data_IF_411899551486
#
_entry.id   IF_411899551486
#
_cell.length_a   1.000
_cell.length_b   1.000
_cell.length_c   1.000
_cell.angle_alpha   90.00
_cell.angle_beta   90.00
_cell.angle_gamma   90.00
#
_symmetry.space_group_name_H-M   'P 1'
#
loop_
_entity.id
_entity.type
_entity.pdbx_description
1 polymer ?
#
# COMPACT_ATOMS: atom_id res chain seq x y z
N UNK A 1 -21.53 19.87 -2.09
CA UNK A 1 -21.49 20.63 -3.32
C UNK A 1 -22.63 19.92 -3.97
N UNK A 2 -23.94 20.05 -4.16
CA UNK A 2 -24.81 19.59 -5.23
C UNK A 2 -24.22 19.54 -6.65
N UNK A 3 -24.20 18.45 -7.66
CA UNK A 3 -23.58 18.72 -9.35
C UNK A 3 -25.40 18.52 -10.12
N UNK A 4 -25.53 19.45 -10.60
CA UNK A 4 -26.28 18.83 -11.89
C UNK A 4 -26.14 17.53 -12.61
N UNK A 5 -24.52 17.34 -12.93
CA UNK A 5 -24.04 16.67 -13.70
C UNK A 5 -22.77 16.22 -13.06
N UNK A 6 -22.67 14.76 -12.96
CA UNK A 6 -20.97 14.77 -12.76
C UNK A 6 -20.05 13.84 -14.09
N UNK A 7 -18.99 14.61 -13.67
CA UNK A 7 -18.27 14.08 -14.46
C UNK A 7 -17.95 12.39 -14.87
N UNK A 8 -17.74 12.54 -16.08
CA UNK A 8 -17.25 10.62 -16.35
C UNK A 8 -15.89 10.59 -15.64
N UNK A 9 -15.82 9.20 -15.50
CA UNK A 9 -14.02 8.52 -15.12
C UNK A 9 -13.42 9.06 -16.55
N UNK A 10 -12.21 9.03 -16.63
CA UNK A 10 -11.01 9.36 -18.05
C UNK A 10 -11.42 8.18 -18.47
N UNK A 11 -11.30 8.35 -20.27
CA UNK A 11 -11.08 7.48 -21.54
C UNK A 11 -10.50 6.07 -21.04
N UNK A 12 -9.11 6.56 -20.76
CA UNK A 12 -8.19 5.78 -20.44
C UNK A 12 -7.89 5.94 -18.62
N UNK A 13 -8.92 5.71 -18.05
CA UNK A 13 -8.79 5.43 -16.72
C UNK A 13 -8.64 3.25 -16.31
N UNK A 14 -7.19 3.66 -15.81
CA UNK A 14 -6.33 2.31 -14.86
C UNK A 14 -7.12 1.65 -13.76
N UNK A 15 -8.75 0.94 -15.07
CA UNK A 15 -9.19 0.21 -13.68
C UNK A 15 -9.19 -1.32 -13.28
N UNK A 16 -8.54 -1.42 -12.08
CA UNK A 16 -7.70 -2.21 -12.07
C UNK A 16 -7.83 -3.10 -10.95
N UNK A 17 -6.84 -4.24 -9.71
CA UNK A 17 -6.93 -4.52 -9.36
C UNK A 17 -5.55 -4.58 -8.44
N UNK A 18 -5.01 -5.07 -6.90
CA UNK A 18 -3.77 -5.16 -6.81
C UNK A 18 -3.80 -6.43 -5.84
N UNK A 19 -2.49 -6.67 -5.72
CA UNK A 19 -1.67 -8.14 -4.91
C UNK A 19 -0.39 -7.53 -4.35
N UNK A 20 0.24 -7.86 -3.08
CA UNK A 20 1.51 -8.10 -3.19
C UNK A 20 2.35 -9.51 -3.26
N UNK A 21 3.54 -9.69 -3.49
CA UNK A 21 4.80 -10.64 -3.81
C UNK A 21 4.48 -11.91 -2.60
N UNK A 22 4.60 -11.03 -1.60
CA UNK A 22 4.78 -12.08 -0.38
C UNK A 22 3.37 -12.54 0.19
N UNK A 23 2.08 -12.18 0.06
CA UNK A 23 0.80 -12.11 0.56
C UNK A 23 0.28 -13.25 -0.75
N UNK A 24 0.87 -13.18 -1.87
CA UNK A 24 0.30 -13.92 -2.77
C UNK A 24 0.97 -15.13 -3.70
N UNK A 25 2.19 -14.79 -3.53
CA UNK A 25 3.31 -15.75 -4.48
C UNK A 25 3.33 -17.14 -3.62
N UNK A 26 3.61 -17.48 -2.46
CA UNK A 26 4.50 -18.47 -1.92
C UNK A 26 5.62 -18.88 -2.72
N UNK A 27 6.07 -20.39 -2.92
CA UNK A 27 7.15 -20.74 -3.28
C UNK A 27 8.84 -20.01 -2.71
N UNK A 28 8.22 -19.75 -1.11
CA UNK A 28 9.14 -18.44 -0.36
C UNK A 28 10.97 -19.70 -0.87
N UNK A 29 10.97 -20.45 -0.77
CA UNK A 29 12.86 -20.98 -0.80
C UNK A 29 13.11 -21.99 -2.45
N UNK A 30 11.47 -21.20 -3.32
CA UNK A 30 11.82 -21.74 -4.74
C UNK A 30 12.74 -20.84 -5.96
N UNK A 31 13.95 -21.20 -6.76
CA UNK A 31 14.16 -20.49 -7.85
C UNK A 31 15.30 -19.61 -7.38
N UNK A 32 15.88 -19.78 -6.29
CA UNK A 32 16.86 -19.06 -5.84
C UNK A 32 16.27 -17.96 -4.72
N UNK A 33 14.99 -17.52 -4.97
CA UNK A 33 15.18 -16.88 -3.81
C UNK A 33 15.39 -17.47 -2.19
N UNK A 34 15.84 -15.87 -1.76
CA UNK A 34 16.67 -15.47 -0.62
C UNK A 34 15.33 -15.30 0.52
N UNK A 35 15.47 -15.33 2.25
CA UNK A 35 14.50 -15.11 2.90
C UNK A 35 14.47 -13.35 2.89
N UNK A 36 13.22 -13.10 3.34
CA UNK A 36 12.49 -11.74 3.48
C UNK A 36 13.00 -11.63 5.24
N UNK A 37 12.62 -10.13 5.53
CA UNK A 37 11.91 -10.25 6.76
C UNK A 37 10.45 -10.71 7.26
N UNK A 38 9.92 -10.49 6.14
CA UNK A 38 8.49 -11.18 6.55
C UNK A 38 8.79 -13.10 6.38
N UNK A 39 9.36 -13.63 5.58
CA UNK A 39 9.79 -14.71 5.96
C UNK A 39 10.32 -15.41 7.23
N UNK A 40 10.75 -14.69 7.89
CA UNK A 40 11.38 -14.68 9.22
C UNK A 40 10.36 -14.54 10.22
N UNK A 41 9.41 -13.89 9.95
CA UNK A 41 8.35 -13.83 11.25
C UNK A 41 7.59 -14.92 12.27
N UNK A 42 7.48 -14.38 13.25
CA UNK A 42 7.20 -15.85 13.71
C UNK A 42 5.05 -15.28 14.25
N UNK A 43 4.92 -16.39 12.75
CA UNK A 43 3.30 -16.17 12.95
C UNK A 43 2.67 -17.03 14.03
N UNK A 44 1.77 -16.49 14.66
CA UNK A 44 0.81 -16.59 15.83
C UNK A 44 0.05 -18.04 15.13
N UNK A 45 0.21 -19.27 15.96
CA UNK A 45 0.05 -20.83 15.54
C UNK A 45 -1.59 -21.23 14.91
N UNK A 46 -2.44 -20.15 14.98
CA UNK A 46 -3.72 -19.56 14.74
C UNK A 46 -3.98 -19.27 12.89
N UNK A 47 -2.85 -18.84 12.73
CA UNK A 47 -2.94 -17.70 10.96
C UNK A 47 -1.92 -19.00 10.20
N UNK A 48 -2.24 -18.70 9.27
CA UNK A 48 -1.41 -19.20 8.07
C UNK A 48 -0.68 -18.28 7.86
N UNK A 49 0.68 -18.57 7.29
CA UNK A 49 1.83 -18.02 6.97
C UNK A 49 2.13 -17.77 5.66
N UNK A 50 2.89 -17.33 4.90
CA UNK A 50 3.39 -17.11 3.38
C UNK A 50 3.77 -18.20 2.34
N UNK A 51 4.25 -18.94 3.11
CA UNK A 51 4.93 -19.99 2.35
C UNK A 51 4.47 -20.17 1.17
N UNK A 52 3.09 -20.92 0.94
CA UNK A 52 2.12 -21.23 -0.03
C UNK A 52 1.82 -19.95 -0.62
N UNK A 53 0.79 -18.82 0.64
CA UNK A 53 0.09 -17.96 -0.06
C UNK A 53 -1.14 -18.38 -0.72
N UNK A 54 -1.59 -17.82 -2.01
CA UNK A 54 -2.18 -18.38 -2.85
C UNK A 54 -1.68 -18.92 -3.97
N UNK A 55 -0.30 -19.09 -3.76
CA UNK A 55 -0.16 -20.05 -5.37
C UNK A 55 0.07 -19.40 -6.19
N UNK A 56 0.60 -17.98 -6.35
CA UNK A 56 0.61 -17.57 -7.36
C UNK A 56 1.65 -17.11 -8.16
N UNK A 57 2.81 -17.68 -8.17
CA UNK A 57 4.12 -18.40 -8.29
C UNK A 57 3.95 -19.56 -9.47
N UNK A 58 2.99 -20.61 -8.85
CA UNK A 58 3.00 -21.58 -10.30
C UNK A 58 1.22 -21.17 -11.05
N UNK A 59 0.52 -20.09 -10.99
CA UNK A 59 -0.36 -20.34 -11.11
C UNK A 59 -1.19 -18.97 -11.77
N UNK A 60 0.03 -18.17 -11.68
CA UNK A 60 0.08 -16.85 -12.06
C UNK A 60 -0.89 -16.66 -13.78
N UNK A 61 -0.78 -17.33 -14.74
CA UNK A 61 -1.11 -17.62 -15.56
C UNK A 61 -2.59 -17.67 -15.71
N UNK A 62 -3.35 -18.75 -14.94
CA UNK A 62 -4.59 -18.68 -14.19
C UNK A 62 -5.10 -17.52 -13.70
N UNK A 63 -4.67 -16.89 -13.22
CA UNK A 63 -4.84 -15.82 -12.31
C UNK A 63 -5.11 -14.64 -12.84
N UNK A 64 -4.19 -14.18 -14.14
CA UNK A 64 -3.99 -13.28 -15.12
C UNK A 64 -5.19 -13.58 -15.95
N UNK A 65 -5.62 -14.74 -16.61
CA UNK A 65 -6.75 -15.00 -17.09
C UNK A 65 -7.95 -14.58 -16.50
N UNK A 66 -8.09 -15.19 -15.51
CA UNK A 66 -9.33 -14.25 -14.44
C UNK A 66 -9.35 -13.35 -14.35
N UNK A 67 -8.58 -12.31 -14.25
CA UNK A 67 -8.17 -10.92 -14.27
C UNK A 67 -8.24 -10.12 -15.87
N UNK A 68 -8.25 -11.10 -16.73
CA UNK A 68 -8.68 -10.33 -18.00
C UNK A 68 -9.96 -11.08 -18.11
N UNK A 69 -10.43 -11.73 -17.75
CA UNK A 69 -12.23 -12.25 -17.66
C UNK A 69 -13.35 -11.15 -17.37
N UNK A 70 -12.44 -10.48 -15.62
CA UNK A 70 -12.66 -9.53 -15.42
C UNK A 70 -12.73 -7.83 -15.82
N UNK A 71 -12.21 -8.19 -16.78
CA UNK A 71 -11.79 -6.71 -17.80
C UNK A 71 -11.14 -5.76 -17.34
N UNK A 72 -10.35 -6.55 -16.25
CA UNK A 72 -9.01 -5.47 -15.80
C UNK A 72 -8.08 -4.59 -17.10
N UNK A 73 -8.05 -3.37 -16.79
CA UNK A 73 -6.96 -2.54 -17.35
C UNK A 73 -5.83 -2.12 -16.79
N UNK A 74 -5.33 -2.92 -15.39
CA UNK A 74 -4.09 -2.59 -14.81
C UNK A 74 -4.29 -3.79 -13.74
N UNK A 75 -3.20 -4.11 -13.42
CA UNK A 75 -2.61 -5.03 -12.37
C UNK A 75 -1.17 -4.71 -11.45
N UNK A 76 -1.75 -4.36 -10.22
CA UNK A 76 -0.94 -3.48 -9.43
C UNK A 76 -0.06 -4.71 -8.58
N UNK A 77 0.89 -4.95 -8.60
CA UNK A 77 1.81 -6.18 -7.88
C UNK A 77 3.24 -5.39 -7.80
N UNK A 78 4.01 -6.62 -6.51
CA UNK A 78 5.23 -5.90 -6.22
C UNK A 78 6.14 -7.24 -6.56
N UNK A 79 7.55 -6.98 -6.84
CA UNK A 79 8.45 -7.74 -7.11
C UNK A 79 9.31 -8.29 -5.88
N UNK A 80 9.17 -8.97 -5.64
CA UNK A 80 9.95 -9.63 -4.40
C UNK A 80 11.67 -9.02 -4.42
N UNK A 81 12.12 -8.26 -4.06
CA UNK A 81 13.52 -8.41 -4.03
C UNK A 81 14.41 -9.13 -3.83
N UNK A 82 14.00 -10.23 -3.10
CA UNK A 82 14.47 -11.33 -2.99
C UNK A 82 14.86 -12.29 -3.74
N UNK A 83 13.81 -12.37 -4.89
CA UNK A 83 14.31 -12.96 -6.01
C UNK A 83 14.77 -12.56 -7.34
N UNK A 84 14.85 -11.10 -7.05
CA UNK A 84 15.82 -10.48 -8.19
C UNK A 84 17.26 -10.63 -7.87
N UNK A 85 17.68 -10.20 -6.06
CA UNK A 85 18.83 -10.02 -5.67
C UNK A 85 18.73 -10.82 -4.35
N UNK A 86 19.08 -11.89 -4.19
CA UNK A 86 19.21 -12.93 -3.07
C UNK A 86 19.65 -12.54 -2.05
N UNK A 87 21.31 -11.84 -2.46
CA UNK A 87 22.06 -11.19 -1.41
C UNK A 87 21.71 -10.00 -0.85
N UNK A 88 21.04 -9.20 -1.71
CA UNK A 88 20.14 -7.76 -1.29
C UNK A 88 20.95 -7.02 -2.41
N UNK A 89 22.37 -7.37 -2.89
CA UNK A 89 22.80 -6.58 -4.03
C UNK A 89 23.65 -7.62 -4.86
N UNK A 90 24.44 -7.04 -5.73
CA UNK A 90 25.19 -8.10 -6.42
C UNK A 90 24.96 -8.83 -7.78
N UNK A 91 24.80 -10.60 -7.27
CA UNK A 91 24.67 -11.21 -8.35
C UNK A 91 22.92 -11.50 -8.59
N UNK A 92 22.46 -10.92 -10.09
CA UNK A 92 21.41 -11.26 -10.63
C UNK A 92 20.56 -12.57 -10.25
N UNK A 93 19.41 -12.77 -9.76
CA UNK A 93 18.64 -14.31 -10.07
C UNK A 93 18.10 -14.15 -11.57
N UNK A 94 18.69 -14.71 -12.51
CA UNK A 94 17.98 -15.01 -13.74
C UNK A 94 16.23 -15.44 -13.74
N UNK A 95 16.10 -16.35 -12.75
CA UNK A 95 15.11 -17.68 -12.33
C UNK A 95 14.03 -16.52 -11.90
N UNK A 96 14.30 -15.80 -10.72
CA UNK A 96 13.41 -14.62 -10.56
C UNK A 96 13.26 -12.82 -11.87
N UNK A 97 14.33 -13.05 -12.51
CA UNK A 97 13.85 -12.18 -14.23
C UNK A 97 12.76 -13.49 -14.44
N UNK A 98 13.47 -13.87 -15.12
CA UNK A 98 12.32 -14.80 -15.61
C UNK A 98 10.76 -14.86 -15.38
N UNK A 99 10.73 -15.08 -14.35
CA UNK A 99 9.23 -15.45 -13.38
C UNK A 99 8.45 -13.92 -13.69
N UNK A 100 9.28 -12.93 -13.25
CA UNK A 100 8.48 -11.66 -13.38
C UNK A 100 8.52 -10.78 -15.13
N UNK A 101 9.24 -11.11 -15.81
CA UNK A 101 9.17 -11.33 -17.39
C UNK A 101 7.83 -11.72 -17.82
N UNK A 102 7.58 -13.44 -17.52
CA UNK A 102 6.85 -14.09 -17.85
C UNK A 102 5.36 -13.41 -17.11
N UNK A 103 4.73 -12.84 -15.91
CA UNK A 103 3.96 -12.27 -14.95
C UNK A 103 3.71 -11.08 -15.87
N UNK A 104 4.61 -10.00 -16.38
CA UNK A 104 4.36 -8.98 -17.15
C UNK A 104 4.03 -9.36 -18.20
N UNK A 105 5.15 -10.35 -19.05
CA UNK A 105 4.62 -10.20 -20.61
C UNK A 105 2.86 -11.14 -20.55
N UNK A 106 2.35 -11.79 -19.26
CA UNK A 106 1.07 -12.71 -19.97
C UNK A 106 -0.35 -11.46 -19.20
N UNK A 107 -0.02 -10.05 -18.40
CA UNK A 107 -0.46 -9.38 -18.45
C UNK A 107 -0.65 -8.27 -19.72
N UNK A 108 0.37 -7.90 -20.60
CA UNK A 108 0.42 -7.31 -21.80
C UNK A 108 -0.09 -8.61 -22.85
N UNK A 109 -0.29 -9.52 -22.74
CA UNK A 109 -0.97 -10.38 -23.83
C UNK A 109 -2.47 -9.82 -23.60
N UNK A 110 -3.33 -9.58 -22.74
CA UNK A 110 -4.36 -9.34 -22.16
C UNK A 110 -4.85 -8.04 -22.60
N UNK A 111 -3.45 -7.15 -22.73
CA UNK A 111 -3.86 -5.19 -22.86
C UNK A 111 -4.29 -5.30 -21.10
N UNK A 112 -3.70 -5.43 -19.99
CA UNK A 112 -4.01 -5.08 -18.57
C UNK A 112 -2.10 -4.45 -18.54
N UNK A 113 -2.05 -3.40 -18.54
CA UNK A 113 -1.47 -2.53 -17.64
C UNK A 113 -0.58 -2.98 -16.62
N UNK A 114 0.87 -3.27 -16.74
CA UNK A 114 1.32 -3.92 -15.11
C UNK A 114 2.01 -2.02 -14.54
N UNK A 115 1.22 -2.48 -13.25
CA UNK A 115 1.36 -1.32 -12.39
C UNK A 115 2.60 -2.16 -10.98
N UNK A 116 4.13 -1.59 -11.10
CA UNK A 116 5.15 -2.35 -10.24
C UNK A 116 5.35 -1.64 -8.77
N UNK A 117 4.75 -2.11 -7.86
CA UNK A 117 5.88 -1.92 -6.59
C UNK A 117 6.73 -2.46 -6.15
N UNK A 118 7.88 -1.62 -6.18
CA UNK A 118 9.62 -2.39 -6.06
C UNK A 118 9.83 -2.84 -4.86
N UNK A 119 8.89 -2.28 -3.52
CA UNK A 119 9.15 -2.88 -2.62
C UNK A 119 7.97 -2.56 -1.70
N UNK A 120 7.33 -3.67 -1.33
CA UNK A 120 6.71 -4.01 0.00
C UNK A 120 6.39 -4.69 1.01
N UNK A 121 7.53 -4.20 2.16
CA UNK A 121 7.57 -4.96 3.41
C UNK A 121 8.61 -5.85 3.10
N UNK A 122 9.21 -6.66 2.47
CA UNK A 122 10.08 -7.89 1.90
C UNK A 122 11.49 -7.67 1.83
N UNK A 123 11.96 -6.74 3.05
CA UNK A 123 13.35 -6.61 2.29
C UNK A 123 14.32 -7.77 2.77
N UNK A 124 15.22 -7.96 1.97
CA UNK A 124 16.05 -9.13 2.15
C UNK A 124 16.66 -9.11 3.42
N UNK A 125 16.53 -10.40 4.06
CA UNK A 125 16.99 -10.44 5.45
C UNK A 125 18.03 -10.52 5.91
N UNK A 126 19.32 -10.90 4.71
CA UNK A 126 20.23 -10.36 4.74
C UNK A 126 20.83 -9.04 4.99
N UNK A 127 20.12 -8.31 4.55
CA UNK A 127 20.37 -6.82 4.67
C UNK A 127 20.20 -6.69 5.81
N UNK A 128 18.54 -7.18 6.66
CA UNK A 128 18.26 -6.93 8.06
C UNK A 128 19.24 -6.85 8.72
N UNK A 129 20.32 -8.28 8.44
CA UNK A 129 21.29 -8.54 9.81
C UNK A 129 22.55 -7.62 9.92
N UNK A 130 22.28 -6.84 8.83
CA UNK A 130 23.64 -5.42 8.74
C UNK A 130 22.78 -4.54 9.38
N UNK A 131 21.73 -4.61 9.88
CA UNK A 131 20.93 -3.37 10.33
C UNK A 131 19.89 -2.76 9.44
N UNK A 132 19.31 -3.33 8.06
CA UNK A 132 18.34 -3.41 7.59
C UNK A 132 18.43 -1.81 7.17
N UNK A 133 17.20 -0.91 7.32
CA UNK A 133 16.67 0.58 6.98
C UNK A 133 17.68 1.47 8.03
N UNK A 134 18.33 0.86 8.82
CA UNK A 134 19.24 2.14 9.31
C UNK A 134 20.11 1.90 9.55
N UNK A 135 20.80 1.17 8.20
CA UNK A 135 21.76 1.06 7.60
C UNK A 135 21.85 1.83 6.48
N UNK A 136 22.78 3.00 6.14
CA UNK A 136 22.91 3.95 5.23
C UNK A 136 23.01 3.38 3.67
N UNK A 137 24.19 2.12 4.08
CA UNK A 137 24.12 1.51 2.59
C UNK A 137 23.02 0.81 2.14
N UNK A 138 21.99 -0.06 3.01
CA UNK A 138 20.44 -0.19 2.19
C UNK A 138 20.18 0.84 1.52
N UNK A 139 20.35 2.61 1.37
CA UNK A 139 20.05 3.00 -0.13
C UNK A 139 20.80 3.12 -0.99
N UNK A 140 21.68 2.74 -1.38
CA UNK A 140 22.21 2.24 -2.04
C UNK A 140 21.87 1.15 -2.55
N UNK A 141 22.00 -0.12 -1.95
CA UNK A 141 21.19 -1.16 -1.96
C UNK A 141 19.86 -0.90 -3.23
N UNK A 142 19.31 -0.56 -2.42
CA UNK A 142 17.57 -0.11 -2.97
C UNK A 142 17.48 0.32 -4.79
N UNK A 143 18.57 1.38 -4.82
CA UNK A 143 19.38 2.04 -6.08
C UNK A 143 19.47 0.87 -7.19
N UNK A 144 20.60 0.11 -6.36
CA UNK A 144 20.97 -1.37 -7.30
C UNK A 144 19.85 -2.29 -7.89
N UNK A 145 19.24 -2.31 -6.59
CA UNK A 145 17.92 -3.51 -7.12
C UNK A 145 17.04 -2.56 -8.01
N UNK A 146 16.53 -1.19 -7.85
CA UNK A 146 15.60 -0.49 -8.62
C UNK A 146 16.51 -0.67 -10.33
N UNK A 147 17.79 -0.33 -10.17
CA UNK A 147 18.38 -0.03 -11.51
C UNK A 147 18.22 -1.63 -12.32
N UNK A 148 18.34 -2.59 -12.14
CA UNK A 148 17.89 -4.19 -12.05
C UNK A 148 16.68 -4.74 -12.50
N UNK A 149 15.98 -3.96 -12.26
CA UNK A 149 14.36 -3.66 -12.61
C UNK A 149 14.29 -2.77 -13.66
N UNK A 150 14.69 -1.81 -13.87
CA UNK A 150 14.32 -1.08 -14.44
C UNK A 150 15.12 -1.17 -16.20
N UNK A 151 16.43 -1.77 -16.15
CA UNK A 151 17.30 -2.56 -17.10
C UNK A 151 16.17 -3.79 -17.67
N UNK A 152 15.51 -4.38 -16.54
CA UNK A 152 14.97 -5.29 -17.28
C UNK A 152 13.50 -5.14 -17.89
N UNK A 153 12.84 -4.81 -17.04
CA UNK A 153 11.21 -4.34 -16.95
C UNK A 153 11.10 -2.52 -17.92
N UNK A 154 11.70 -1.92 -18.08
CA UNK A 154 11.64 -0.28 -18.11
C UNK A 154 10.45 -0.58 -19.35
N UNK A 155 11.11 -1.07 -20.41
CA UNK A 155 11.00 -1.38 -21.70
C UNK A 155 9.59 -1.73 -21.75
N UNK A 156 8.92 -2.19 -20.81
CA UNK A 156 7.55 -2.81 -21.03
C UNK A 156 6.03 -2.66 -19.67
N UNK A 157 7.09 -1.74 -18.40
CA UNK A 157 5.94 -0.59 -17.43
C UNK A 157 6.32 0.39 -17.65
N UNK A 158 5.18 1.04 -17.33
CA UNK A 158 4.95 2.13 -17.70
C UNK A 158 4.71 2.62 -16.13
N UNK A 159 4.35 2.00 -14.97
CA UNK A 159 3.45 2.87 -14.39
C UNK A 159 4.91 1.90 -12.90
N UNK A 160 5.29 2.79 -11.63
CA UNK A 160 6.46 2.36 -10.87
C UNK A 160 5.65 2.93 -9.57
N UNK A 161 6.32 2.15 -8.39
CA UNK A 161 5.71 2.79 -7.17
C UNK A 161 7.01 2.30 -6.26
N UNK A 162 7.53 3.15 -5.59
CA UNK A 162 8.70 3.22 -5.04
C UNK A 162 8.63 2.20 -4.04
N UNK A 163 7.87 2.74 -2.36
CA UNK A 163 8.11 1.99 -1.32
C UNK A 163 6.65 2.06 -0.89
N UNK A 164 5.97 0.98 -0.87
CA UNK A 164 4.53 0.80 -0.50
C UNK A 164 4.33 1.30 0.96
N UNK A 165 3.31 2.13 1.31
CA UNK A 165 3.12 2.54 2.75
C UNK A 165 4.55 2.56 3.63
N UNK A 166 5.40 3.31 3.41
CA UNK A 166 6.48 3.71 4.48
C UNK A 166 6.17 3.85 5.53
N UNK A 167 5.09 5.01 5.81
CA UNK A 167 4.36 5.77 6.83
C UNK A 167 3.99 4.82 7.91
N UNK A 168 3.68 3.71 6.98
CA UNK A 168 2.98 2.71 8.44
C UNK A 168 4.42 1.78 8.47
N UNK A 169 5.41 1.46 7.80
CA UNK A 169 6.09 0.82 8.46
C UNK A 169 6.99 1.74 9.46
N UNK A 170 7.10 2.96 9.69
CA UNK A 170 7.60 3.96 10.71
C UNK A 170 6.57 4.19 11.68
N UNK A 171 5.59 4.42 11.63
CA UNK A 171 4.35 4.84 13.10
C UNK A 171 3.82 3.52 13.30
N UNK A 172 3.80 2.40 13.03
CA UNK A 172 3.40 1.63 12.76
C UNK A 172 4.26 -0.11 13.07
N UNK A 173 5.23 -0.39 13.28
CA UNK A 173 6.71 -1.14 13.10
C UNK A 173 6.31 -2.23 13.15
N UNK A 174 5.18 -2.80 14.43
CA UNK A 174 4.45 -4.31 15.18
C UNK A 174 3.23 -4.23 13.68
N UNK A 175 2.69 -3.61 12.90
CA UNK A 175 1.78 -3.64 12.58
C UNK A 175 2.58 -4.97 10.80
N UNK A 176 3.57 -4.36 10.56
CA UNK A 176 4.27 -5.16 9.59
C UNK A 176 5.32 -6.42 10.14
N UNK A 177 4.72 -6.78 11.61
CA UNK A 177 6.11 -7.76 11.93
C UNK A 177 7.38 -7.68 12.42
N UNK A 178 7.69 -8.73 12.96
CA UNK A 178 9.04 -8.12 13.93
C UNK A 178 9.92 -9.71 13.06
N UNK A 179 10.94 -10.08 12.96
CA UNK A 179 11.92 -10.79 13.16
C UNK A 179 11.69 -11.77 14.29
N UNK A 180 11.85 -12.87 14.08
CA UNK A 180 11.64 -13.65 15.59
C UNK A 180 12.69 -13.46 16.31
N UNK A 181 12.30 -13.02 17.99
CA UNK A 181 13.50 -12.34 18.88
C UNK A 181 13.88 -10.85 18.51
N UNK A 182 12.94 -10.63 17.38
CA UNK A 182 13.49 -8.72 17.00
C UNK A 182 12.84 -7.91 18.22
N UNK A 183 13.75 -6.29 18.91
CA UNK A 183 12.89 -5.69 19.27
C UNK A 183 12.46 -4.70 18.38
N UNK A 184 11.56 -4.26 18.80
CA UNK A 184 10.68 -3.15 18.26
C UNK A 184 11.98 -1.66 18.02
N UNK A 185 12.45 -1.06 17.09
CA UNK A 185 12.92 0.07 17.12
C UNK A 185 12.68 1.63 17.66
N UNK A 186 13.70 1.98 18.34
CA UNK A 186 13.58 3.48 19.30
C UNK A 186 12.56 4.21 17.91
N UNK A 187 11.91 5.34 18.87
CA UNK A 187 11.27 6.01 17.29
C UNK A 187 12.35 6.93 16.87
N UNK A 188 13.51 6.75 17.58
CA UNK A 188 15.18 7.88 16.39
C UNK A 188 15.19 7.23 15.31
N UNK A 189 15.57 5.62 15.66
CA UNK A 189 15.57 4.70 14.43
C UNK A 189 14.46 4.71 13.86
N UNK A 190 13.62 4.28 14.01
CA UNK A 190 12.74 4.71 12.81
C UNK A 190 12.37 6.12 11.97
N UNK A 191 12.68 6.99 12.57
CA UNK A 191 12.92 8.53 12.09
C UNK A 191 13.97 7.94 11.20
N UNK A 192 15.23 7.75 11.40
CA UNK A 192 16.56 7.31 10.95
C UNK A 192 16.39 6.69 10.10
N UNK A 193 15.35 5.53 9.89
CA UNK A 193 15.12 4.51 8.77
C UNK A 193 14.60 5.61 7.81
N UNK A 194 13.23 5.86 8.15
CA UNK A 194 12.42 7.05 7.44
C UNK A 194 13.12 7.87 6.66
N UNK A 195 14.29 8.64 7.15
CA UNK A 195 15.05 9.84 6.30
C UNK A 195 16.23 8.10 5.49
N UNK A 196 16.76 7.96 5.38
CA UNK A 196 17.10 6.68 4.64
C UNK A 196 16.00 6.39 3.50
N UNK A 197 15.10 6.14 3.42
CA UNK A 197 13.97 5.51 2.68
C UNK A 197 13.64 6.80 1.92
N UNK A 198 13.66 8.00 2.30
CA UNK A 198 13.09 8.96 1.66
C UNK A 198 14.26 9.38 0.60
N UNK A 199 15.65 9.46 1.11
CA UNK A 199 16.89 9.60 0.38
C UNK A 199 17.03 8.25 -0.81
N UNK A 200 17.14 7.23 -0.34
CA UNK A 200 16.53 5.45 -1.88
C UNK A 200 15.53 6.16 -2.57
N UNK A 201 14.64 6.78 -2.04
CA UNK A 201 13.10 6.86 -2.97
C UNK A 201 13.42 8.04 -4.25
N UNK A 202 14.34 9.57 -3.53
CA UNK A 202 14.72 10.39 -4.27
C UNK A 202 15.90 10.14 -5.65
N UNK A 203 17.14 9.21 -4.93
CA UNK A 203 17.71 8.57 -5.57
C UNK A 203 16.93 7.81 -6.91
N UNK A 204 16.26 6.63 -7.04
CA UNK A 204 15.83 5.86 -7.50
C UNK A 204 14.44 6.49 -8.48
N UNK A 205 13.98 7.66 -8.08
CA UNK A 205 12.98 8.52 -8.88
C UNK A 205 13.98 9.16 -10.00
N UNK A 206 15.42 9.78 -9.73
CA UNK A 206 16.01 10.34 -10.96
C UNK A 206 16.44 9.50 -11.27
N UNK A 207 17.00 8.25 -10.96
CA UNK A 207 17.25 7.24 -12.07
C UNK A 207 16.50 6.70 -12.61
N UNK A 208 15.11 6.58 -12.43
CA UNK A 208 13.95 6.24 -13.17
C UNK A 208 13.88 6.90 -14.43
N UNK A 209 13.88 8.21 -14.36
CA UNK A 209 13.90 9.48 -15.87
C UNK A 209 14.56 9.13 -16.61
N UNK A 210 16.02 9.24 -15.90
CA UNK A 210 16.86 8.93 -16.89
C UNK A 210 17.31 7.19 -18.02
N UNK A 211 16.43 6.14 -17.27
CA UNK A 211 16.47 4.68 -18.13
C UNK A 211 14.94 4.65 -18.47
N UNK A 212 14.07 5.17 -17.90
CA UNK A 212 12.77 4.98 -18.46
C UNK A 212 11.91 6.20 -18.93
N UNK A 213 12.32 7.11 -19.97
CA UNK A 213 11.67 8.50 -20.19
C UNK A 213 10.59 8.40 -20.16
N UNK A 214 9.49 7.25 -20.88
CA UNK A 214 8.25 7.29 -20.80
C UNK A 214 7.42 6.86 -19.84
N UNK A 215 8.31 6.54 -19.18
CA UNK A 215 7.57 6.00 -17.49
C UNK A 215 7.11 6.72 -16.54
N UNK A 216 6.05 6.51 -15.46
CA UNK A 216 5.76 7.10 -14.76
C UNK A 216 6.21 6.32 -13.21
N UNK A 217 6.67 7.41 -12.21
CA UNK A 217 6.59 7.02 -10.96
C UNK A 217 6.33 7.50 -10.12
N UNK A 218 5.80 7.23 -8.62
CA UNK A 218 5.15 8.11 -7.45
C UNK A 218 5.44 6.87 -6.17
N UNK A 219 5.89 7.55 -5.16
CA UNK A 219 5.56 7.08 -3.72
C UNK A 219 4.03 6.67 -3.45
N UNK A 220 3.52 5.22 -2.67
CA UNK A 220 3.00 4.73 -2.25
C UNK A 220 2.14 4.87 -1.04
N UNK A 221 1.71 5.56 -0.77
CA UNK A 221 1.56 5.80 0.84
C UNK A 221 0.15 5.73 1.38
N UNK A 222 0.13 5.56 2.77
CA UNK A 222 -1.38 5.55 3.34
C UNK A 222 -1.65 6.59 3.43
N UNK A 223 -2.54 7.36 2.92
CA UNK A 223 -3.31 8.44 3.40
C UNK A 223 -4.88 8.40 3.90
N UNK A 224 -4.99 9.37 5.04
CA UNK A 224 -6.28 9.14 5.14
C UNK A 224 -6.84 10.29 5.88
N UNK A 225 -7.78 10.95 5.75
CA UNK A 225 -8.90 12.11 6.39
C UNK A 225 -8.44 11.89 7.66
N UNK A 226 -8.82 13.08 8.64
CA UNK A 226 -9.26 13.14 9.95
C UNK A 226 -9.95 13.86 10.31
N UNK A 227 -11.00 13.32 11.16
CA UNK A 227 -11.63 14.23 11.60
C UNK A 227 -11.55 15.06 13.19
N UNK A 228 -12.05 16.18 13.82
CA UNK A 228 -11.68 16.70 15.10
C UNK A 228 -12.94 15.93 15.78
N UNK A 229 -12.51 15.46 17.22
CA UNK A 229 -13.68 14.87 17.82
C UNK A 229 -14.41 15.70 18.08
N UNK A 230 -14.40 17.09 18.61
CA UNK A 230 -15.30 18.46 18.42
C UNK A 230 -15.04 19.31 17.88
N UNK A 231 -16.04 20.41 17.91
CA UNK A 231 -15.63 22.00 17.07
C UNK A 231 -15.02 22.88 18.19
N UNK A 232 -14.38 21.89 19.44
CA UNK A 232 -13.06 22.73 20.27
C UNK A 232 -12.07 22.55 19.45
N UNK A 233 -11.69 24.02 18.90
CA UNK A 233 -10.30 24.47 18.29
C UNK A 233 -9.13 23.84 18.75
N UNK A 234 -8.88 23.38 20.15
CA UNK A 234 -7.72 22.16 20.66
C UNK A 234 -8.18 20.70 20.14
N UNK A 235 -9.55 20.34 19.59
CA UNK A 235 -9.25 19.53 19.36
C UNK A 235 -8.70 19.44 17.07
N UNK A 236 -9.14 20.47 16.73
CA UNK A 236 -9.06 21.04 15.43
C UNK A 236 -7.65 20.94 15.33
N UNK A 237 -6.35 21.45 15.95
CA UNK A 237 -5.40 21.69 15.99
C UNK A 237 -4.86 20.21 16.17
N UNK A 238 -5.33 19.21 17.23
CA UNK A 238 -4.52 17.77 17.23
C UNK A 238 -5.19 17.01 16.20
N UNK A 239 -5.91 17.31 15.30
CA UNK A 239 -6.30 16.29 14.22
C UNK A 239 -5.77 17.06 13.26
N UNK A 240 -5.03 18.18 12.81
CA UNK A 240 -3.85 18.85 12.02
C UNK A 240 -2.64 18.69 12.42
N UNK A 241 -2.19 18.42 13.88
CA UNK A 241 -1.50 17.47 13.72
C UNK A 241 -0.72 16.09 13.90
N UNK A 242 -1.88 15.85 13.95
CA UNK A 242 -2.07 14.17 13.39
C UNK A 242 -1.79 14.16 11.78
N UNK A 243 -2.29 14.77 11.15
CA UNK A 243 -2.26 14.63 9.26
C UNK A 243 -0.78 15.01 8.97
N UNK A 244 -0.41 16.24 9.54
CA UNK A 244 1.28 16.16 9.18
C UNK A 244 2.23 15.13 9.90
N UNK A 245 2.07 14.47 11.14
CA UNK A 245 2.80 13.91 11.57
C UNK A 245 2.91 12.75 10.79
N UNK A 246 1.50 11.99 10.37
CA UNK A 246 1.23 10.71 10.05
C UNK A 246 1.04 10.62 8.11
N UNK A 247 0.96 11.94 7.55
CA UNK A 247 0.79 11.93 6.00
C UNK A 247 1.51 12.38 5.67
N UNK A 248 1.55 14.41 5.62
CA UNK A 248 2.10 15.69 5.46
C UNK A 248 3.43 15.16 5.35
N UNK A 249 4.57 14.81 6.30
CA UNK A 249 5.66 14.83 6.38
C UNK A 249 6.10 13.77 5.77
N UNK A 250 5.53 12.86 5.36
CA UNK A 250 6.53 11.61 4.41
C UNK A 250 5.84 12.38 2.90
N UNK A 251 4.68 12.42 2.14
CA UNK A 251 4.55 12.92 0.97
C UNK A 251 5.10 14.14 0.74
N UNK A 252 5.11 15.15 1.84
CA UNK A 252 6.22 16.53 1.50
C UNK A 252 7.63 16.58 1.22
N UNK A 253 8.44 15.23 1.86
CA UNK A 253 9.46 15.11 1.32
C UNK A 253 9.41 14.29 0.00
N UNK A 254 8.88 13.59 -0.54
CA UNK A 254 8.63 13.03 -1.70
C UNK A 254 8.38 14.13 -2.92
N UNK A 255 7.23 14.78 -2.42
CA UNK A 255 7.26 16.06 -3.49
C UNK A 255 7.88 17.25 -3.73
N UNK A 256 8.36 17.43 -2.50
CA UNK A 256 9.08 19.11 -2.36
C UNK A 256 10.55 19.09 -1.82
N UNK A 257 11.09 17.62 -1.84
CA UNK A 257 12.32 17.56 -1.02
C UNK A 257 12.49 18.18 0.44
N UNK A 258 11.41 18.44 0.79
CA UNK A 258 11.86 18.68 2.33
C UNK A 258 10.88 18.16 3.13
N UNK A 259 11.06 18.43 4.59
CA UNK A 259 10.63 17.97 5.77
C UNK A 259 9.31 19.02 6.08
N UNK A 260 8.29 18.53 6.62
CA UNK A 260 7.26 19.56 7.17
C UNK A 260 7.70 20.05 8.27
N UNK A 261 7.84 21.80 8.58
CA UNK A 261 7.85 22.76 9.46
C UNK A 261 7.58 21.86 10.79
N UNK A 262 6.26 22.02 10.81
CA UNK A 262 5.59 21.04 12.32
C UNK A 262 6.27 19.87 12.81
N UNK A 263 6.63 18.92 11.71
CA UNK A 263 6.51 17.25 12.06
C UNK A 263 8.23 17.87 12.54
N UNK A 264 9.00 19.07 11.65
CA UNK A 264 10.82 18.44 12.13
C UNK A 264 10.23 19.24 13.59
N UNK A 265 10.21 20.48 14.08
CA UNK A 265 9.70 20.75 14.99
C UNK A 265 9.24 19.88 15.98
N UNK A 266 8.72 18.79 15.84
CA UNK A 266 8.55 17.68 17.22
C UNK A 266 9.37 16.58 16.88
N UNK A 267 10.29 16.48 15.62
CA UNK A 267 11.17 15.63 15.40
C UNK A 267 12.41 15.93 17.08
N UNK A 268 12.66 17.37 16.85
CA UNK A 268 13.53 18.08 17.71
C UNK A 268 13.29 18.16 18.84
N UNK A 269 12.31 18.30 19.24
CA UNK A 269 11.39 18.90 20.72
C UNK A 269 11.88 17.27 21.50
N UNK A 270 11.87 16.57 20.58
CA UNK A 270 11.70 14.95 21.57
C UNK A 270 12.70 14.18 20.90
N UNK A 271 14.03 14.89 20.38
CA UNK A 271 15.23 14.61 20.00
C UNK A 271 15.21 13.11 19.46
N UNK A 272 14.42 13.01 18.71
CA UNK A 272 14.17 12.17 17.28
C UNK A 272 14.41 12.06 16.21
N UNK A 273 15.07 13.33 15.70
CA UNK A 273 14.81 13.89 14.39
C UNK A 273 16.24 13.20 14.01
N UNK A 274 15.87 12.73 12.56
CA UNK A 274 17.46 11.37 12.05
C UNK A 274 18.61 12.58 12.10
N UNK A 275 19.60 12.00 11.75
CA UNK A 275 20.94 12.59 11.31
C UNK A 275 20.84 12.72 10.26
N UNK A 276 21.06 14.01 9.94
CA UNK A 276 20.96 14.68 8.29
C UNK A 276 22.96 14.55 7.92
N UNK A 277 23.20 14.25 6.60
CA UNK A 277 24.46 14.13 6.14
C UNK A 277 24.93 15.24 5.21
N UNK A 278 26.08 15.83 5.04
CA UNK A 278 25.98 16.51 3.57
C UNK A 278 25.25 16.04 2.67
N UNK A 279 24.73 16.85 1.91
CA UNK A 279 24.07 16.20 0.50
C UNK A 279 22.66 16.01 0.53
N UNK A 280 22.48 15.25 1.74
CA UNK A 280 21.31 14.55 1.56
C UNK A 280 19.76 15.97 1.29
N UNK A 281 19.35 17.04 1.68
CA UNK A 281 18.54 17.44 0.94
C UNK A 281 18.94 18.40 -0.07
N UNK A 282 19.76 18.21 -0.96
CA UNK A 282 19.92 18.05 -2.33
C UNK A 282 19.41 16.64 -2.85
N UNK A 283 19.96 15.50 -2.54
CA UNK A 283 19.27 14.36 -2.77
C UNK A 283 17.11 14.63 -2.49
N UNK A 284 16.64 14.75 -1.69
CA UNK A 284 15.91 14.81 -1.59
C UNK A 284 15.00 15.98 -2.62
N UNK A 285 15.70 17.03 -2.96
CA UNK A 285 14.74 17.73 -3.58
C UNK A 285 15.17 17.36 -4.98
N UNK A 286 15.78 16.12 -5.15
CA UNK A 286 15.86 15.50 -7.11
C UNK A 286 14.79 14.80 -6.99
N UNK A 287 14.31 14.05 -6.06
CA UNK A 287 12.49 13.79 -6.49
C UNK A 287 12.19 14.25 -7.09
N UNK A 288 11.33 13.49 -8.30
CA UNK A 288 10.35 14.15 -9.06
C UNK A 288 9.18 13.21 -9.27
N UNK A 289 8.55 13.27 -8.53
CA UNK A 289 7.06 12.44 -9.06
C UNK A 289 6.38 12.79 -9.77
N UNK A 290 5.86 11.26 -11.00
CA UNK A 290 4.92 12.12 -11.70
C UNK A 290 3.71 11.88 -11.04
N UNK A 291 3.13 11.03 -10.17
CA UNK A 291 1.95 11.32 -9.43
C UNK A 291 2.20 10.68 -7.99
N UNK A 292 0.79 11.09 -7.32
CA UNK A 292 1.01 10.30 -5.60
C UNK A 292 -0.10 9.02 -6.18
N UNK A 293 0.46 7.90 -5.39
CA UNK A 293 -0.26 6.65 -5.18
C UNK A 293 -0.76 6.69 -3.76
N UNK A 294 -1.94 6.17 -3.63
CA UNK A 294 -2.37 5.78 -2.44
C UNK A 294 -3.42 4.90 -2.00
N UNK A 295 -2.84 4.13 -1.05
CA UNK A 295 -3.94 3.32 0.07
C UNK A 295 -4.96 3.65 0.81
N UNK A 296 -5.96 3.93 0.73
CA UNK A 296 -7.07 3.84 1.87
C UNK A 296 -8.18 3.08 2.52
N UNK A 297 -8.04 2.86 3.14
CA UNK A 297 -8.97 2.26 3.95
C UNK A 297 -9.86 2.38 5.21
N UNK A 298 -9.87 3.54 5.94
CA UNK A 298 -10.73 4.24 7.18
C UNK A 298 -10.15 5.63 7.20
N UNK A 299 -10.79 5.87 7.97
CA UNK A 299 -10.70 7.40 8.43
C UNK A 299 -10.43 7.33 10.10
N UNK A 300 -9.59 9.10 10.65
CA UNK A 300 -9.36 8.77 11.89
C UNK A 300 -10.33 9.95 12.74
N UNK A 301 -10.32 9.70 14.25
CA UNK A 301 -11.40 10.81 14.18
C UNK A 301 -10.86 11.07 16.06
N UNK A 302 -9.96 12.05 15.78
CA UNK A 302 -8.67 12.62 16.99
C UNK A 302 -9.12 13.82 17.93
N UNK A 303 -8.64 13.96 19.40
CA UNK A 303 -9.16 14.51 20.04
C UNK A 303 -7.66 15.08 20.83
N UNK A 304 -8.03 16.61 21.05
CA UNK A 304 -6.81 17.21 21.80
C UNK A 304 -6.06 16.18 22.72
N UNK A 305 -4.72 16.16 23.42
CA UNK A 305 -4.02 15.52 24.27
C UNK A 305 -4.56 16.14 25.42
N UNK A 306 -4.64 15.39 26.35
CA UNK A 306 -4.58 15.13 27.84
C UNK A 306 -3.32 15.84 28.65
N UNK A 307 -2.23 15.30 27.96
CA UNK A 307 -0.58 15.01 28.46
C UNK A 307 -0.06 14.17 28.98
N UNK A 308 -1.07 13.30 29.20
CA UNK A 308 -0.41 11.61 29.86
C UNK A 308 -0.76 11.07 29.32
N UNK A 309 -0.06 9.84 29.77
CA UNK A 309 -0.43 8.71 29.28
C UNK A 309 -1.27 8.04 28.55
N UNK A 310 -2.56 8.19 28.91
CA UNK A 310 -3.98 8.23 28.57
C UNK A 310 -4.16 8.66 26.98
N UNK A 311 -3.58 9.22 26.50
CA UNK A 311 -3.16 9.67 25.10
C UNK A 311 -2.96 8.74 23.89
N UNK A 312 -1.95 7.85 24.70
CA UNK A 312 -1.31 6.63 24.06
C UNK A 312 -2.64 5.21 24.00
N UNK A 313 -3.54 5.46 24.29
CA UNK A 313 -4.61 4.28 24.77
C UNK A 313 -4.22 3.19 23.03
N UNK A 314 -3.73 1.83 23.47
CA UNK A 314 -3.91 0.53 22.62
C UNK A 314 -4.64 0.31 22.84
N UNK A 315 -5.51 0.40 21.23
CA UNK A 315 -6.57 -1.14 21.16
C UNK A 315 -5.52 -2.13 21.07
N UNK A 316 -5.51 -3.20 21.31
CA UNK A 316 -4.79 -4.35 20.47
C UNK A 316 -5.82 -4.61 19.37
N UNK A 317 -5.04 -4.72 18.16
CA UNK A 317 -5.74 -5.05 17.13
C UNK A 317 -5.03 -4.85 15.65
N UNK A 318 -5.65 -4.90 14.62
CA UNK A 318 -5.27 -4.50 13.00
C UNK A 318 -4.65 -3.47 13.00
N UNK A 319 -3.86 -3.57 12.23
CA UNK A 319 -2.41 -2.05 11.46
C UNK A 319 -3.39 -0.78 11.58
N UNK A 320 -5.06 -1.05 11.47
CA UNK A 320 -5.89 0.05 11.27
C UNK A 320 -6.18 0.83 12.30
N UNK A 321 -5.27 0.58 13.75
CA UNK A 321 -5.67 1.19 14.96
C UNK A 321 -4.54 2.56 15.25
N UNK A 322 -5.43 3.15 15.49
CA UNK A 322 -4.37 4.62 15.83
C UNK A 322 -3.99 4.50 16.81
N UNK A 323 -3.03 4.50 17.33
CA UNK A 323 -2.35 5.20 18.80
C UNK A 323 -2.33 6.54 18.67
N UNK A 324 -2.05 7.30 19.81
CA UNK A 324 -2.34 8.04 20.03
C UNK A 324 -1.11 9.02 20.57
N UNK A 325 -0.64 9.88 20.58
CA UNK A 325 0.53 10.67 20.57
C UNK A 325 1.07 11.45 21.63
N UNK A 326 1.35 10.84 22.94
CA UNK A 326 1.88 11.66 24.24
C UNK A 326 2.00 13.21 23.80
N UNK A 327 1.21 14.35 24.92
CA UNK A 327 1.20 15.92 24.46
C UNK A 327 0.77 15.92 22.90
N UNK A 328 0.28 15.43 22.15
CA UNK A 328 0.06 16.00 20.61
C UNK A 328 -1.50 15.63 20.64
N UNK A 329 -1.68 14.61 20.66
CA UNK A 329 -3.21 13.87 20.38
C UNK A 329 -3.64 12.80 20.85
N UNK A 330 -4.90 12.61 20.75
CA UNK A 330 -5.58 10.88 20.62
C UNK A 330 -6.80 10.93 20.09
N UNK A 331 -6.77 9.22 20.26
CA UNK A 331 -7.47 8.99 18.97
C UNK A 331 -9.28 9.18 19.55
N UNK A 332 -10.06 9.12 19.29
CA UNK A 332 -11.43 9.62 19.40
C UNK A 332 -12.53 9.06 18.63
N UNK A 333 -13.80 8.18 19.01
CA UNK A 333 -14.53 7.25 17.96
C UNK A 333 -15.16 8.33 17.62
N UNK A 334 -15.75 8.34 15.98
CA UNK A 334 -16.62 8.54 15.33
C UNK A 334 -17.81 8.19 15.28
N UNK A 335 -19.13 8.69 15.97
CA UNK A 335 -20.39 8.38 15.78
C UNK A 335 -21.35 8.40 14.47
N UNK A 336 -20.60 8.78 13.27
CA UNK A 336 -21.68 9.04 12.67
C UNK A 336 -21.13 7.97 11.28
N UNK A 337 -20.25 7.23 11.35
CA UNK A 337 -19.41 6.20 10.34
C UNK A 337 -19.52 4.57 11.15
N UNK A 338 -19.60 3.99 10.19
CA UNK A 338 -20.07 2.16 10.10
C UNK A 338 -18.79 1.48 10.30
N UNK A 339 -18.65 0.72 10.86
CA UNK A 339 -17.50 -0.41 11.02
C UNK A 339 -17.71 -1.83 10.71
N UNK A 340 -16.43 -2.62 9.33
CA UNK A 340 -16.22 -3.74 9.01
C UNK A 340 -16.56 -4.83 10.06
N UNK A 341 -16.81 -5.82 9.42
CA UNK A 341 -16.27 -7.33 10.37
C UNK A 341 -15.25 -7.08 11.32
N UNK A 342 -13.90 -6.33 10.79
CA UNK A 342 -12.93 -6.34 11.70
C UNK A 342 -12.47 -5.03 12.26
N UNK A 343 -13.44 -4.11 12.47
CA UNK A 343 -13.90 -2.93 13.19
C UNK A 343 -12.88 -1.93 12.22
N UNK A 344 -12.88 -1.94 11.22
CA UNK A 344 -12.24 -0.48 10.36
C UNK A 344 -13.57 -0.09 10.03
N UNK A 345 -12.89 1.21 10.22
CA UNK A 345 -14.32 2.32 9.33
C UNK A 345 -14.15 2.40 8.25
N UNK A 346 -15.55 2.54 7.45
CA UNK A 346 -16.37 2.86 6.38
C UNK A 346 -16.61 4.41 6.30
N UNK A 347 -15.51 4.86 5.32
CA UNK A 347 -16.27 6.35 5.00
C UNK A 347 -15.90 6.96 3.70
N UNK A 348 -16.78 5.92 2.68
CA UNK A 348 -16.84 6.84 1.32
C UNK A 348 -15.78 8.44 1.36
N UNK A 349 -16.61 8.72 2.17
CA UNK A 349 -17.04 10.29 2.05
C UNK A 349 -15.67 11.25 2.35
N UNK A 350 -14.84 10.37 3.39
CA UNK A 350 -13.66 10.66 3.73
C UNK A 350 -12.84 10.64 2.75
N UNK A 351 -12.78 9.34 1.84
CA UNK A 351 -12.28 9.38 1.13
C UNK A 351 -11.83 10.46 0.02
N UNK A 352 -13.27 10.93 -0.59
CA UNK A 352 -13.21 12.57 -1.64
C UNK A 352 -12.58 13.21 -0.56
N UNK A 353 -12.94 13.35 0.46
CA UNK A 353 -12.01 14.12 1.28
C UNK A 353 -10.49 14.37 1.26
N UNK A 354 -10.14 13.33 1.84
CA UNK A 354 -8.83 12.76 1.60
C UNK A 354 -7.76 13.21 -0.07
N UNK A 355 -8.71 13.16 -1.42
CA UNK A 355 -8.52 12.90 -2.69
C UNK A 355 -8.50 14.48 -2.97
N UNK A 356 -9.21 14.95 -1.95
CA UNK A 356 -9.57 16.98 -2.45
C UNK A 356 -8.06 17.21 -1.80
N UNK A 357 -7.74 16.61 -0.34
CA UNK A 357 -6.58 17.28 0.31
C UNK A 357 -5.32 16.90 -0.59
N UNK A 358 -5.34 15.76 -1.04
CA UNK A 358 -3.76 15.36 -1.85
C UNK A 358 -3.93 16.56 -2.71
N UNK A 359 -4.26 16.31 -4.06
CA UNK A 359 -4.65 17.29 -4.95
C UNK A 359 -4.78 18.32 -4.65
N UNK A 360 -5.46 19.34 -3.88
CA UNK A 360 -5.32 20.92 -3.51
C UNK A 360 -3.81 20.64 -3.16
N UNK A 361 -3.48 19.88 -2.56
CA UNK A 361 -1.37 20.34 -2.06
C UNK A 361 -0.62 19.97 -2.51
N UNK A 362 -0.59 18.90 -3.33
CA UNK A 362 0.49 18.30 -4.87
C UNK A 362 0.40 18.94 -6.20
N UNK A 363 -0.99 18.96 -6.41
CA UNK A 363 -1.27 18.75 -8.14
C UNK A 363 -0.65 18.01 -8.65
N UNK A 364 -0.52 16.93 -8.12
CA UNK A 364 -0.32 15.92 -9.22
C UNK A 364 -1.21 15.20 -9.33
N UNK A 365 -1.16 14.25 -10.15
CA UNK A 365 -2.93 12.88 -10.51
C UNK A 365 -2.58 12.29 -9.58
N UNK A 366 -3.82 11.19 -9.23
CA UNK A 366 -3.41 10.56 -7.70
C UNK A 366 -3.60 9.35 -8.55
N UNK A 367 -3.43 8.14 -8.22
CA UNK A 367 -3.71 6.76 -8.23
C UNK A 367 -3.99 6.04 -6.91
N UNK A 368 -5.08 5.35 -6.98
CA UNK A 368 -5.31 4.48 -6.16
C UNK A 368 -4.77 3.29 -6.12
N UNK A 369 -3.71 2.95 -5.29
CA UNK A 369 -3.17 1.81 -5.62
C UNK A 369 -3.70 0.68 -4.18
N UNK A 370 -4.39 0.81 -2.96
CA UNK A 370 -5.28 -0.08 -2.29
C UNK A 370 -6.18 0.41 -2.05
N UNK A 371 -7.53 -0.34 -1.87
CA UNK A 371 -9.07 0.30 -1.25
C UNK A 371 -9.32 -1.28 -1.51
N UNK A 372 -9.96 -1.53 -0.12
CA UNK A 372 -10.65 -2.71 0.03
C UNK A 372 -11.46 -2.87 1.13
N UNK A 373 -12.54 -4.26 1.49
CA UNK A 373 -12.97 -4.62 2.65
C UNK A 373 -12.38 -5.97 3.05
N UNK A 374 -11.94 -6.16 4.01
CA UNK A 374 -12.02 -7.74 4.48
C UNK A 374 -12.67 -8.15 5.38
N UNK A 375 -13.51 -9.47 4.90
CA UNK A 375 -14.54 -10.18 5.52
C UNK A 375 -14.15 -11.83 5.38
N UNK A 376 -14.60 -12.62 6.28
CA UNK A 376 -15.02 -13.85 6.07
C UNK A 376 -15.69 -14.43 5.05
N UNK A 377 -15.45 -14.33 3.70
CA UNK A 377 -16.23 -15.11 3.21
C UNK A 377 -16.32 -16.74 3.06
N UNK A 378 -17.47 -16.97 2.76
CA UNK A 378 -18.11 -18.82 2.47
C UNK A 378 -18.08 -19.10 1.15
N UNK A 379 -17.63 -20.26 0.70
CA UNK A 379 -18.09 -20.81 -0.48
C UNK A 379 -19.42 -21.46 0.25
N UNK A 380 -20.55 -21.20 -0.81
CA UNK A 380 -21.81 -21.94 -0.48
C UNK A 380 -22.08 -23.10 -0.81
N UNK A 381 -23.14 -23.56 -0.58
CA UNK A 381 -23.91 -24.97 -1.17
C UNK A 381 -24.03 -24.83 -2.89
N UNK A 382 -24.25 -23.82 -3.48
CA UNK A 382 -24.64 -23.58 -4.72
C UNK A 382 -23.56 -23.30 -5.70
N UNK A 383 -21.93 -23.03 -5.19
CA UNK A 383 -21.12 -22.97 -5.57
C UNK A 383 -20.34 -21.59 -5.67
N UNK A 384 -21.19 -20.44 -5.26
CA UNK A 384 -20.85 -18.95 -5.09
C UNK A 384 -20.45 -18.96 -3.99
N UNK A 385 -19.89 -17.52 -3.83
CA UNK A 385 -19.74 -16.81 -2.64
C UNK A 385 -20.02 -15.03 -2.66
N UNK A 386 -21.38 -15.12 -2.17
CA UNK A 386 -21.57 -13.67 -2.36
C UNK A 386 -21.56 -13.42 -1.15
N UNK A 387 -20.96 -11.91 -1.47
CA UNK A 387 -20.45 -10.92 -0.83
C UNK A 387 -20.67 -9.57 -1.34
N UNK A 388 -21.72 -9.50 -1.47
CA UNK A 388 -22.81 -8.19 -1.48
C UNK A 388 -22.39 -6.86 -0.93
N UNK A 389 -21.72 -7.22 0.32
CA UNK A 389 -21.08 -5.76 1.53
C UNK A 389 -19.58 -5.44 0.52
N UNK A 390 -18.86 -6.11 -0.33
CA UNK A 390 -17.78 -5.84 -1.15
C UNK A 390 -18.20 -4.78 -2.21
N UNK A 391 -19.00 -5.40 -2.72
CA UNK A 391 -20.09 -4.50 -3.63
C UNK A 391 -20.84 -3.21 -3.21
N UNK A 392 -21.11 -3.03 -2.25
CA UNK A 392 -21.92 -1.99 -1.34
C UNK A 392 -20.39 -1.02 -1.23
N UNK A 393 -19.41 -1.43 -0.07
CA UNK A 393 -18.23 -0.74 -0.04
C UNK A 393 -17.44 -0.49 -1.35
N UNK A 394 -17.69 -1.06 -2.51
CA UNK A 394 -16.65 0.05 -3.32
C UNK A 394 -17.42 0.34 -4.03
N UNK A 395 -18.45 0.59 -4.34
CA UNK A 395 -19.93 1.16 -5.36
C UNK A 395 -20.01 2.79 -4.59
N UNK A 396 -19.82 2.97 -3.25
CA UNK A 396 -19.85 3.87 -2.16
C UNK A 396 -18.48 4.39 -2.50
N UNK A 397 -17.70 3.78 -2.23
CA UNK A 397 -15.84 4.13 -3.00
C UNK A 397 -16.04 5.06 -4.30
N UNK A 398 -15.96 3.99 -5.00
CA UNK A 398 -15.92 4.66 -6.47
C UNK A 398 -17.00 5.94 -6.71
N UNK A 399 -19.05 6.28 -6.35
CA UNK A 399 -19.36 7.26 -6.21
C UNK A 399 -18.65 8.53 -5.87
N UNK A 400 -17.90 8.63 -4.68
CA UNK A 400 -17.30 9.11 -4.25
C UNK A 400 -16.03 9.68 -5.10
N UNK A 401 -15.38 8.88 -5.60
CA UNK A 401 -14.14 9.22 -6.08
C UNK A 401 -14.66 10.10 -7.52
N UNK A 402 -15.94 9.72 -8.07
CA UNK A 402 -16.63 10.05 -9.19
C UNK A 402 -16.59 11.88 -8.72
N UNK A 403 -17.20 11.73 -7.63
CA UNK A 403 -17.67 12.95 -6.96
C UNK A 403 -16.34 14.05 -6.95
N UNK A 404 -15.29 13.43 -6.55
CA UNK A 404 -13.93 14.20 -6.55
C UNK A 404 -13.14 14.65 -7.89
N UNK A 405 -13.41 13.64 -9.27
CA UNK A 405 -13.38 13.72 -10.47
C UNK A 405 -14.06 15.04 -10.77
N UNK A 406 -15.54 15.68 -10.60
CA UNK A 406 -16.28 16.40 -10.48
C UNK A 406 -15.84 17.49 -9.89
N UNK A 407 -15.23 17.43 -8.81
CA UNK A 407 -14.39 18.73 -7.91
C UNK A 407 -13.30 19.28 -8.56
N UNK A 408 -12.50 18.66 -9.70
CA UNK A 408 -11.56 18.86 -10.46
C UNK A 408 -10.20 18.25 -9.76
N UNK A 409 -10.25 16.90 -9.55
CA UNK A 409 -9.56 16.52 -8.88
C UNK A 409 -8.83 15.45 -9.96
N UNK A 410 -7.87 15.02 -10.51
CA UNK A 410 -6.91 14.39 -11.77
C UNK A 410 -6.63 13.07 -10.96
N UNK A 411 -7.52 11.52 -11.74
CA UNK A 411 -7.37 10.49 -10.96
C UNK A 411 -6.98 9.76 -12.53
N UNK A 412 -5.78 8.98 -12.00
CA UNK A 412 -5.42 8.10 -12.96
C UNK A 412 -6.15 6.48 -13.11
N UNK A 413 -6.49 6.30 -11.84
CA UNK A 413 -7.03 4.80 -11.78
C UNK A 413 -7.33 4.27 -10.51
N UNK A 414 -8.09 3.18 -10.27
CA UNK A 414 -8.31 2.67 -9.05
C UNK A 414 -8.38 0.85 -9.24
N UNK A 415 -6.82 0.83 -8.01
CA UNK A 415 -6.74 -0.65 -7.52
C UNK A 415 -7.19 -1.27 -6.61
N UNK A 416 -8.25 -2.11 -6.43
CA UNK A 416 -8.91 -2.21 -5.31
C UNK A 416 -7.70 -3.41 -4.86
N UNK A 417 -8.19 -3.33 -3.55
CA UNK A 417 -7.16 -4.50 -2.95
C UNK A 417 -8.27 -5.73 -2.29
N UNK A 418 -8.44 -6.83 -2.77
CA UNK A 418 -7.13 -7.53 -4.14
C UNK A 418 -7.83 -7.92 -4.89
N UNK A 419 -6.80 -8.23 -5.87
CA UNK A 419 -7.17 -8.68 -7.09
C UNK A 419 -8.07 -10.41 -6.76
N UNK A 420 -7.45 -11.23 -6.11
CA UNK A 420 -7.56 -12.61 -5.57
C UNK A 420 -7.35 -12.56 -4.14
N UNK A 421 -7.75 -13.35 -3.34
CA UNK A 421 -7.70 -13.67 -2.08
C UNK A 421 -6.40 -13.74 -1.56
N UNK A 422 -5.58 -13.15 -0.73
CA UNK A 422 -4.57 -13.14 -0.23
C UNK A 422 -4.08 -13.86 1.21
N UNK A 423 -2.72 -13.93 1.49
CA UNK A 423 -2.80 -14.13 3.12
C UNK A 423 -2.84 -12.54 3.57
N UNK A 424 -3.99 -12.36 4.58
CA UNK A 424 -3.92 -11.16 5.58
C UNK A 424 -2.46 -10.84 6.54
N UNK A 425 -2.04 -9.72 6.83
CA UNK A 425 -0.66 -9.87 7.23
C UNK A 425 -1.07 -10.33 8.96
N UNK A 426 -1.74 -10.45 9.66
CA UNK A 426 -2.39 -10.11 10.74
C UNK A 426 -3.42 -11.16 11.16
N UNK A 427 -4.17 -11.47 10.06
CA UNK A 427 -5.80 -12.54 10.12
C UNK A 427 -5.39 -13.49 9.53
N UNK A 428 -4.51 -13.77 8.73
CA UNK A 428 -4.58 -15.12 8.10
C UNK A 428 -5.32 -15.26 7.13
N UNK A 429 -5.37 -16.51 6.25
CA UNK A 429 -6.46 -16.93 5.05
C UNK A 429 -7.59 -16.57 5.29
N UNK A 430 -8.32 -16.56 6.60
CA UNK A 430 -9.46 -16.24 6.70
C UNK A 430 -10.42 -14.77 6.72
N UNK A 431 -9.30 -13.91 6.64
CA UNK A 431 -9.91 -12.08 6.35
C UNK A 431 -9.48 -11.81 4.72
N UNK A 432 -10.31 -12.17 4.16
CA UNK A 432 -10.77 -12.26 2.41
C UNK A 432 -10.44 -10.65 2.10
N UNK A 433 -9.93 -10.70 0.73
CA UNK A 433 -10.00 -9.58 0.17
C UNK A 433 -10.50 -9.34 -1.38
N UNK A 434 -10.58 -10.62 -2.14
CA UNK A 434 -10.25 -10.69 -3.59
C UNK A 434 -11.45 -10.47 -4.04
N UNK A 435 -11.55 -10.45 -5.06
CA UNK A 435 -13.00 -10.58 -6.38
C UNK A 435 -12.64 -12.34 -6.48
N UNK A 436 -11.92 -13.07 -6.64
CA UNK A 436 -11.49 -14.19 -6.63
C UNK A 436 -10.76 -14.67 -5.21
N UNK A 437 -11.99 -16.13 -4.71
CA UNK A 437 -12.03 -16.62 -3.78
C UNK A 437 -10.78 -18.24 -4.17
N UNK A 438 -10.04 -18.23 -3.17
CA UNK A 438 -9.17 -19.16 -3.16
C UNK A 438 -9.64 -20.14 -2.16
N UNK A 439 -10.03 -21.61 -2.39
CA UNK A 439 -10.40 -22.39 -1.87
C UNK A 439 -9.70 -23.13 -1.23
N UNK A 440 -9.10 -22.30 0.14
CA UNK A 440 -8.19 -23.16 1.02
C UNK A 440 -8.44 -22.38 2.45
N UNK A 441 -8.08 -23.31 3.60
CA UNK A 441 -8.51 -23.07 4.60
C UNK A 441 -7.06 -22.48 5.39
N UNK A 442 -6.96 -22.03 6.98
CA UNK A 442 -5.86 -21.21 7.38
C UNK A 442 -4.49 -22.50 7.28
N UNK A 443 -4.87 -24.19 7.35
CA UNK A 443 -3.67 -24.86 7.23
C UNK A 443 -4.08 -25.96 6.36
N UNK A 444 -5.37 -25.95 6.08
CA UNK A 444 -5.78 -27.03 4.82
C UNK A 444 -5.26 -26.22 3.47
N UNK A 445 -4.77 -26.48 2.18
CA UNK A 445 -4.54 -26.26 1.20
C UNK A 445 -5.75 -26.55 0.58
N UNK A 446 -6.36 -27.41 0.54
CA UNK A 446 -6.84 -27.92 -0.20
C UNK A 446 -6.88 -28.60 -2.28
N UNK A 447 -7.07 -28.04 -2.82
CA UNK A 447 -7.12 -28.06 -3.87
C UNK A 447 -6.28 -26.78 -4.72
N UNK A 448 -6.38 -25.03 -3.51
CA UNK A 448 -6.16 -23.92 -4.22
C UNK A 448 -6.85 -23.27 -5.68
N UNK A 449 -8.07 -24.26 -5.81
CA UNK A 449 -9.36 -23.76 -6.64
C UNK A 449 -9.64 -22.08 -6.86
N UNK A 450 -10.16 -21.24 -7.58
CA UNK A 450 -10.41 -19.97 -7.88
C UNK A 450 -11.55 -19.88 -8.26
N UNK A 451 -12.50 -19.42 -7.34
CA UNK A 451 -14.00 -19.33 -7.31
C UNK A 451 -14.43 -17.46 -7.43
N UNK A 452 -14.75 -17.11 -8.65
CA UNK A 452 -15.31 -16.01 -8.93
C UNK A 452 -16.16 -15.87 -8.20
N UNK A 453 -16.05 -14.58 -7.54
CA UNK A 453 -17.34 -14.03 -6.10
C UNK A 453 -18.35 -12.57 -7.11
N UNK A 454 -19.36 -12.99 -6.62
CA UNK A 454 -20.55 -11.84 -6.69
C UNK A 454 -20.05 -10.65 -7.58
N UNK A 455 -18.80 -10.12 -6.60
CA UNK A 455 -18.35 -8.42 -6.66
C UNK A 455 -17.34 -8.92 -7.95
N UNK A 456 -16.59 -10.18 -8.52
CA UNK A 456 -15.83 -9.77 -9.75
C UNK A 456 -16.66 -9.46 -11.14
N UNK A 457 -18.20 -10.33 -10.84
CA UNK A 457 -19.23 -10.27 -11.81
C UNK A 457 -19.47 -8.15 -11.61
N UNK A 458 -19.90 -7.76 -10.84
CA UNK A 458 -20.17 -6.49 -10.79
C UNK A 458 -18.95 -6.00 -11.01
N UNK A 459 -18.28 -5.88 -10.73
CA UNK A 459 -16.81 -5.29 -10.90
C UNK A 459 -16.29 -4.99 -12.86
N UNK A 460 -16.71 -6.38 -13.10
CA UNK A 460 -16.60 -6.90 -14.87
C UNK A 460 -17.57 -5.44 -15.53
N UNK A 461 -18.96 -5.16 -14.77
CA UNK A 461 -20.18 -4.32 -15.14
C UNK A 461 -19.25 -2.71 -14.82
N UNK A 462 -18.69 -2.75 -14.28
CA UNK A 462 -18.34 -1.47 -13.78
C UNK A 462 -17.27 -0.84 -14.93
N UNK A 463 -16.45 -1.53 -15.17
CA UNK A 463 -15.55 -1.70 -16.35
C UNK A 463 -15.64 -1.91 -17.32
N UNK A 464 -16.51 -2.44 -18.08
CA UNK A 464 -17.06 -2.01 -19.06
C UNK A 464 -18.15 -1.23 -19.35
N UNK A 465 -18.89 -0.36 -18.55
CA UNK A 465 -19.14 0.66 -18.60
C UNK A 465 -18.52 2.01 -18.21
N UNK A 466 -17.45 1.88 -17.98
CA UNK A 466 -16.53 3.32 -17.65
C UNK A 466 -16.88 3.74 -16.62
N UNK A 467 -17.54 2.87 -15.18
CA UNK A 467 -18.29 3.55 -14.14
C UNK A 467 -19.40 4.44 -14.51
N UNK A 468 -19.72 4.30 -15.11
CA UNK A 468 -21.87 5.47 -16.18
C UNK A 468 -22.31 4.94 -15.03
N UNK A 469 -22.55 3.21 -14.58
CA UNK A 469 -24.18 2.62 -13.71
C UNK A 469 -23.48 3.61 -12.09
N UNK A 470 -22.53 4.24 -11.98
CA UNK A 470 -22.05 4.21 -10.57
C UNK A 470 -22.75 5.56 -9.57
#
# INVERSE_FOLDING_TARGET
>A
MHYSKLKDFPQNFLWGASTSAYQVEGAVSEDGKSPSIIDMYEHPSDVADFSVASDHYHRYKEDIALFAQMGLKAYRFSIAWTRILPNGTGEVNEKGIEFYNNVIDECLKYNIEPVVTMYHFDLPYCLEEKGGWLNRDTIDAFVEYAKVLFDHFGSKVKYWLTINEQNTMILHPGAIGLPKGGKLPSKKDLYQQNHHMMLAQAKVMKLFHNIVPEGKIGPALNLTAMYPATCNPSDAIAAHNWEVLRCWNFVDVCAFGKYHPLAWSYLEDRNIAPEIQDGDFETLKSANPDFIAMNYYSTATIAASKGDASDVAARAGDQQIMLGEQGVYRPSENPYVEKTQYGWVVDPVGFRYTLRKVYERYQLPILITENGIGANDTLESDGCIHDQYRIDFIQKHLHQMRLAITDGVEMLGYCPWAAIDVVSTHQGYKKRYGFIYVDRDEFDLKELKRYKKDSFYWYKQVIEENGKNI
#
